data_IF_664361788718
#
_entry.id   IF_664361788718
#
_cell.length_a   1.000
_cell.length_b   1.000
_cell.length_c   1.000
_cell.angle_alpha   90.00
_cell.angle_beta   90.00
_cell.angle_gamma   90.00
#
_symmetry.space_group_name_H-M   'P 1'
#
loop_
_entity.id
_entity.type
_entity.pdbx_description
1 polymer ?
#
# COMPACT_ATOMS: atom_id res chain seq x y z
N UNK A 1 44.16 -26.57 -16.82
CA UNK A 1 43.59 -25.62 -15.54
C UNK A 1 42.72 -26.35 -14.72
N UNK A 2 42.74 -25.75 -13.01
CA UNK A 2 41.92 -26.96 -12.78
C UNK A 2 40.38 -26.87 -12.80
N UNK A 3 39.61 -27.96 -12.44
CA UNK A 3 38.08 -27.75 -12.20
C UNK A 3 37.66 -26.65 -12.10
N UNK A 4 36.64 -26.11 -12.82
CA UNK A 4 36.11 -24.95 -12.75
C UNK A 4 37.06 -23.52 -13.46
N UNK A 5 37.81 -24.15 -13.60
CA UNK A 5 38.71 -22.72 -14.51
C UNK A 5 38.95 -22.97 -16.06
N UNK A 6 39.36 -22.33 -17.08
CA UNK A 6 39.29 -22.30 -18.21
C UNK A 6 40.67 -21.48 -19.14
N UNK A 7 40.90 -21.28 -20.40
CA UNK A 7 41.83 -20.12 -20.30
C UNK A 7 41.78 -19.01 -21.67
N UNK A 8 41.64 -17.95 -21.08
CA UNK A 8 41.32 -16.68 -21.82
C UNK A 8 41.68 -16.97 -23.06
N UNK A 9 42.62 -17.27 -23.98
CA UNK A 9 43.12 -17.61 -24.78
C UNK A 9 42.97 -19.24 -25.18
N UNK A 10 42.56 -19.77 -26.42
CA UNK A 10 42.40 -21.46 -26.60
C UNK A 10 43.69 -21.72 -26.67
N UNK A 11 43.90 -22.76 -25.95
CA UNK A 11 45.01 -23.56 -26.04
C UNK A 11 46.31 -23.21 -25.33
N UNK A 12 46.12 -21.83 -24.51
CA UNK A 12 46.90 -21.26 -23.79
C UNK A 12 47.84 -22.10 -22.91
N UNK A 13 49.23 -22.36 -22.68
CA UNK A 13 50.17 -23.20 -21.34
C UNK A 13 50.14 -22.87 -20.13
N UNK A 14 50.25 -20.90 -20.31
CA UNK A 14 50.38 -20.57 -19.04
C UNK A 14 49.42 -21.28 -18.04
N UNK A 15 50.11 -21.31 -16.94
CA UNK A 15 49.00 -21.25 -15.59
C UNK A 15 48.37 -20.24 -14.64
N UNK A 16 48.95 -19.12 -15.54
CA UNK A 16 48.40 -17.38 -15.28
C UNK A 16 47.36 -17.19 -16.37
N UNK A 17 46.90 -17.55 -17.22
CA UNK A 17 46.07 -17.89 -18.38
C UNK A 17 44.80 -18.48 -17.78
N UNK A 18 44.59 -18.92 -16.15
CA UNK A 18 43.60 -20.27 -16.24
C UNK A 18 43.08 -18.98 -15.23
N UNK A 19 41.55 -19.05 -15.14
CA UNK A 19 40.85 -17.89 -15.12
C UNK A 19 39.17 -18.65 -15.00
N UNK A 20 38.49 -17.83 -13.86
CA UNK A 20 37.02 -18.81 -13.93
C UNK A 20 36.33 -18.54 -15.26
N UNK A 21 35.46 -19.79 -15.28
CA UNK A 21 34.64 -19.69 -16.39
C UNK A 21 33.65 -19.02 -16.46
N UNK A 22 32.68 -18.38 -17.69
CA UNK A 22 31.92 -17.89 -17.44
C UNK A 22 30.34 -18.22 -16.72
N UNK A 23 29.55 -17.48 -15.79
CA UNK A 23 29.13 -17.80 -14.89
C UNK A 23 29.57 -18.25 -13.51
N UNK A 24 30.85 -18.26 -13.49
CA UNK A 24 31.66 -18.40 -12.30
C UNK A 24 32.66 -17.31 -11.84
N UNK A 25 32.85 -17.07 -10.27
CA UNK A 25 33.99 -16.04 -10.28
C UNK A 25 34.80 -16.17 -9.35
N UNK A 26 35.80 -15.59 -8.99
CA UNK A 26 37.02 -16.42 -8.01
C UNK A 26 37.08 -15.12 -6.52
N UNK A 27 36.42 -15.81 -5.68
CA UNK A 27 36.30 -14.92 -4.35
C UNK A 27 37.40 -14.84 -4.05
N UNK A 28 37.79 -13.43 -3.06
CA UNK A 28 38.64 -13.07 -2.23
C UNK A 28 39.44 -14.10 -1.60
N UNK A 29 40.60 -14.45 -1.75
CA UNK A 29 41.57 -15.31 -0.96
C UNK A 29 40.86 -17.14 -0.93
N UNK A 30 40.17 -17.27 -2.22
CA UNK A 30 39.54 -18.74 -2.40
C UNK A 30 40.94 -19.04 -3.71
N UNK A 31 41.08 -20.18 -3.69
CA UNK A 31 41.82 -21.18 -4.81
C UNK A 31 40.81 -21.79 -5.53
N UNK A 32 39.86 -21.59 -5.38
CA UNK A 32 38.92 -22.19 -6.12
C UNK A 32 37.50 -21.10 -6.76
N UNK A 33 36.74 -21.27 -7.82
CA UNK A 33 35.57 -20.50 -8.63
C UNK A 33 34.58 -21.04 -7.82
N UNK A 34 33.63 -19.83 -7.42
CA UNK A 34 32.42 -20.47 -6.94
C UNK A 34 31.30 -20.09 -8.31
N UNK A 35 30.06 -20.52 -7.91
CA UNK A 35 29.28 -20.20 -8.93
C UNK A 35 28.34 -18.68 -8.92
N UNK A 36 28.11 -18.04 -9.69
CA UNK A 36 27.72 -16.70 -9.91
C UNK A 36 26.65 -16.81 -8.72
N UNK A 37 26.47 -15.44 -7.79
CA UNK A 37 25.10 -14.84 -7.25
C UNK A 37 23.97 -15.31 -7.86
N UNK A 38 22.98 -14.76 -7.54
CA UNK A 38 21.68 -14.91 -8.36
C UNK A 38 21.93 -13.08 -8.39
N UNK A 39 21.39 -12.52 -9.27
CA UNK A 39 21.54 -11.53 -9.29
C UNK A 39 22.64 -10.54 -9.91
N UNK A 40 23.60 -11.41 -10.04
CA UNK A 40 25.04 -10.79 -10.36
C UNK A 40 25.61 -11.65 -12.11
N UNK A 41 25.73 -10.95 -12.80
CA UNK A 41 26.30 -11.39 -14.29
C UNK A 41 28.15 -11.57 -14.29
N UNK A 42 28.43 -12.89 -14.00
CA UNK A 42 29.91 -13.26 -13.98
C UNK A 42 30.99 -13.67 -15.28
N UNK A 43 31.47 -12.53 -15.59
CA UNK A 43 31.85 -12.90 -16.93
C UNK A 43 33.32 -13.73 -17.02
N UNK A 44 33.68 -14.56 -18.25
CA UNK A 44 34.70 -15.35 -17.90
C UNK A 44 35.84 -14.28 -17.05
N UNK A 45 36.34 -14.45 -16.02
CA UNK A 45 37.46 -14.30 -15.53
C UNK A 45 36.98 -13.63 -14.68
N UNK A 46 35.99 -13.25 -14.06
CA UNK A 46 35.65 -12.66 -12.94
C UNK A 46 36.75 -13.06 -11.63
N UNK A 47 36.63 -11.61 -10.87
CA UNK A 47 37.99 -11.73 -9.83
C UNK A 47 37.44 -10.95 -8.64
N UNK A 48 37.16 -11.14 -7.95
CA UNK A 48 36.33 -10.37 -6.63
C UNK A 48 37.41 -9.66 -6.33
N UNK A 49 39.16 -9.85 -6.07
CA UNK A 49 40.25 -9.19 -6.01
C UNK A 49 40.28 -8.22 -6.41
N UNK A 50 39.82 -8.07 -7.91
CA UNK A 50 40.59 -6.86 -8.50
C UNK A 50 38.95 -6.44 -9.42
N UNK A 51 39.01 -4.71 -8.80
CA UNK A 51 38.09 -4.02 -8.93
C UNK A 51 37.62 -4.00 -10.48
N UNK A 52 38.38 -4.05 -11.72
CA UNK A 52 37.63 -4.34 -13.19
C UNK A 52 37.19 -5.73 -13.52
N UNK A 53 37.24 -6.28 -12.68
CA UNK A 53 36.62 -7.91 -13.04
C UNK A 53 35.60 -8.28 -12.33
N UNK A 54 34.94 -7.48 -11.29
CA UNK A 54 34.13 -7.68 -10.14
C UNK A 54 33.31 -8.30 -10.96
N UNK A 55 32.27 -9.32 -10.54
CA UNK A 55 30.99 -9.77 -11.16
C UNK A 55 29.53 -8.50 -11.22
N UNK A 56 29.23 -8.21 -12.40
CA UNK A 56 28.29 -7.07 -12.66
C UNK A 56 27.03 -7.40 -12.21
N UNK A 57 26.04 -6.29 -11.45
CA UNK A 57 25.02 -6.59 -11.76
C UNK A 57 23.66 -6.79 -12.71
N UNK A 58 23.26 -7.57 -12.25
CA UNK A 58 21.74 -7.78 -13.82
C UNK A 58 20.73 -6.55 -13.48
N UNK A 59 20.08 -6.50 -14.42
CA UNK A 59 18.78 -5.42 -14.58
C UNK A 59 17.71 -5.91 -13.38
N UNK A 60 17.66 -5.04 -12.95
CA UNK A 60 16.74 -5.12 -11.97
C UNK A 60 17.06 -5.53 -10.49
N UNK A 61 18.81 -5.60 -10.59
CA UNK A 61 19.46 -5.73 -9.23
C UNK A 61 20.57 -4.39 -9.00
N UNK A 62 20.61 -4.37 -7.30
CA UNK A 62 21.34 -2.93 -6.70
C UNK A 62 22.17 -3.96 -5.79
N UNK A 63 23.44 -3.20 -5.39
CA UNK A 63 24.19 -3.58 -4.62
C UNK A 63 25.22 -2.15 -3.74
N UNK A 64 25.38 -2.37 -2.98
CA UNK A 64 25.98 -1.19 -2.03
C UNK A 64 27.97 -1.53 -2.57
N UNK A 65 28.62 -0.36 -2.85
CA UNK A 65 29.93 -0.31 -3.50
C UNK A 65 30.72 -0.86 -2.13
N UNK A 66 30.29 -0.77 -1.09
CA UNK A 66 31.38 -1.56 0.26
C UNK A 66 31.00 -3.01 0.24
N UNK A 67 30.02 -3.56 0.06
CA UNK A 67 29.26 -5.09 -0.32
C UNK A 67 28.79 -5.00 -1.35
N UNK A 68 29.98 -5.17 -2.84
CA UNK A 68 28.91 -5.98 -4.40
C UNK A 68 28.79 -6.67 -4.10
N UNK A 69 29.46 -7.96 -3.36
CA UNK A 69 28.38 -9.49 -3.95
C UNK A 69 26.77 -9.56 -3.23
N UNK A 70 26.54 -8.54 -2.37
CA UNK A 70 25.09 -8.40 -1.21
C UNK A 70 24.11 -7.75 -2.42
N UNK A 71 23.42 -8.65 -2.76
CA UNK A 71 22.54 -7.91 -4.08
C UNK A 71 21.43 -7.69 -3.38
N UNK A 72 20.43 -6.93 -3.89
CA UNK A 72 19.24 -6.30 -3.40
C UNK A 72 18.27 -6.49 -4.73
N UNK A 73 17.18 -7.06 -4.79
CA UNK A 73 16.28 -6.78 -5.92
C UNK A 73 15.53 -5.41 -5.74
N UNK A 74 15.29 -5.25 -7.27
CA UNK A 74 14.25 -3.96 -6.83
C UNK A 74 12.77 -3.98 -7.05
N UNK A 75 12.11 -3.34 -6.76
CA UNK A 75 10.61 -3.49 -7.21
C UNK A 75 10.10 -3.71 -8.19
N UNK A 76 10.62 -2.33 -8.87
CA UNK A 76 10.56 -2.06 -10.71
C UNK A 76 12.00 -2.31 -11.15
N UNK A 77 12.02 -3.83 -12.33
CA UNK A 77 12.99 -3.48 -12.47
C UNK A 77 14.12 -2.38 -13.48
N UNK A 78 13.24 -1.40 -14.04
CA UNK A 78 13.70 -0.28 -14.29
C UNK A 78 14.13 0.80 -13.47
N UNK A 79 13.94 0.92 -12.26
CA UNK A 79 14.88 1.45 -11.06
C UNK A 79 16.35 0.85 -10.89
N UNK A 80 16.91 -0.11 -11.86
CA UNK A 80 17.86 -0.37 -11.50
C UNK A 80 18.79 -1.04 -12.76
N UNK A 81 19.22 -0.15 -13.14
CA UNK A 81 19.79 -0.20 -14.60
C UNK A 81 20.52 -1.77 -14.95
N UNK A 82 21.55 -2.07 -13.71
CA UNK A 82 22.28 -3.03 -13.37
C UNK A 82 23.71 -2.68 -13.45
N UNK A 83 24.32 -3.37 -13.75
CA UNK A 83 26.32 -2.97 -13.89
C UNK A 83 26.95 -2.74 -12.68
N UNK A 84 27.39 -1.94 -12.64
CA UNK A 84 28.45 -1.44 -11.28
C UNK A 84 27.59 -1.70 -10.27
N UNK A 85 27.83 -1.31 -8.37
CA UNK A 85 27.20 -1.08 -7.73
C UNK A 85 26.72 0.77 -7.72
N UNK A 86 25.62 0.68 -6.91
CA UNK A 86 25.89 2.18 -6.24
C UNK A 86 24.86 2.61 -7.72
N UNK A 87 24.47 2.22 -9.06
CA UNK A 87 23.86 2.55 -9.85
C UNK A 87 22.65 2.18 -9.97
N UNK A 88 21.69 3.72 -10.21
CA UNK A 88 20.40 3.68 -10.33
C UNK A 88 19.70 4.09 -11.43
N UNK A 89 18.66 4.13 -11.85
CA UNK A 89 17.76 5.18 -12.54
C UNK A 89 17.85 6.79 -12.05
N UNK A 90 17.76 7.61 -13.52
CA UNK A 90 18.12 9.26 -13.18
C UNK A 90 17.03 9.44 -12.30
N UNK A 91 17.53 10.77 -11.26
CA UNK A 91 16.73 11.15 -9.63
C UNK A 91 16.51 10.12 -8.78
N UNK A 92 17.48 9.12 -8.97
CA UNK A 92 17.35 8.11 -7.58
C UNK A 92 18.46 8.46 -6.82
N UNK A 93 18.31 8.34 -5.19
CA UNK A 93 19.49 8.05 -4.79
C UNK A 93 20.20 6.87 -4.56
N UNK A 94 21.25 6.90 -5.21
CA UNK A 94 22.36 5.90 -5.39
C UNK A 94 22.79 5.09 -4.25
N UNK A 95 22.74 6.01 -3.26
CA UNK A 95 23.06 4.78 -1.60
C UNK A 95 21.84 4.85 -1.16
N UNK A 96 20.45 4.49 -1.85
CA UNK A 96 19.67 3.95 -1.45
C UNK A 96 19.11 2.90 -1.37
N UNK A 97 18.93 1.37 -1.18
CA UNK A 97 18.56 0.26 -0.77
C UNK A 97 17.96 -0.34 -2.14
N UNK A 98 18.05 -1.32 -3.05
CA UNK A 98 17.11 -0.98 -4.28
C UNK A 98 16.37 0.00 -4.95
N UNK A 99 17.47 1.25 -4.75
CA UNK A 99 16.97 2.64 -5.66
C UNK A 99 15.94 3.06 -4.86
N UNK A 100 15.39 2.68 -3.99
CA UNK A 100 13.92 2.89 -3.05
C UNK A 100 13.72 4.34 -2.62
N UNK A 101 14.78 5.20 -2.79
CA UNK A 101 14.19 6.53 -3.03
C UNK A 101 14.97 7.60 -3.87
N UNK A 102 14.25 8.68 -3.96
CA UNK A 102 14.20 9.41 -4.62
C UNK A 102 15.24 10.11 -4.50
N UNK A 103 16.47 11.19 -5.34
CA UNK A 103 17.59 11.83 -4.84
C UNK A 103 16.64 13.04 -4.24
N UNK A 104 17.65 13.81 -3.30
CA UNK A 104 17.40 14.87 -2.93
C UNK A 104 17.16 15.87 -4.02
N UNK A 105 15.57 16.60 -3.58
CA UNK A 105 14.73 17.58 -4.83
C UNK A 105 14.02 16.98 -5.56
N UNK A 106 13.98 15.38 -5.48
CA UNK A 106 13.00 14.62 -6.32
C UNK A 106 12.05 13.91 -5.54
N UNK A 107 11.19 14.24 -6.78
CA UNK A 107 9.73 12.95 -6.39
C UNK A 107 8.99 11.91 -7.04
N UNK A 108 8.46 11.07 -6.50
CA UNK A 108 8.35 10.13 -7.16
C UNK A 108 6.93 10.47 -7.95
N UNK A 109 6.75 9.65 -8.96
CA UNK A 109 5.45 10.71 -9.29
C UNK A 109 4.46 8.86 -9.57
N UNK A 110 2.94 8.89 -10.39
CA UNK A 110 2.46 7.49 -10.48
C UNK A 110 2.88 7.16 -11.85
N UNK A 111 3.85 6.89 -12.48
CA UNK A 111 4.63 6.16 -13.28
C UNK A 111 5.65 5.76 -12.65
N UNK A 112 6.27 5.91 -11.20
CA UNK A 112 6.87 5.12 -10.18
C UNK A 112 8.39 5.77 -10.45
N UNK A 113 8.78 6.48 -11.66
CA UNK A 113 9.85 7.54 -12.19
C UNK A 113 10.44 8.69 -11.10
N UNK A 114 11.01 8.64 -10.91
CA UNK A 114 11.25 9.95 -9.84
C UNK A 114 11.65 11.39 -11.06
N UNK A 115 11.36 12.53 -10.60
CA UNK A 115 11.59 13.52 -11.47
C UNK A 115 11.83 15.00 -10.22
N UNK A 116 12.87 15.39 -10.89
CA UNK A 116 13.23 16.64 -10.32
C UNK A 116 11.89 17.59 -9.32
N UNK A 117 12.34 18.10 -8.44
CA UNK A 117 11.03 19.40 -8.18
C UNK A 117 11.54 20.54 -9.15
N UNK A 118 10.21 20.78 -9.81
CA UNK A 118 10.19 22.23 -10.57
C UNK A 118 9.81 23.63 -9.79
N UNK A 119 9.71 25.11 -10.14
CA UNK A 119 9.01 25.78 -9.56
C UNK A 119 8.29 25.50 -8.28
N UNK A 120 8.38 25.85 -7.25
CA UNK A 120 8.00 26.06 -5.79
C UNK A 120 6.34 26.47 -5.74
N UNK A 121 6.00 27.24 -6.34
CA UNK A 121 5.17 28.27 -6.54
C UNK A 121 3.60 27.22 -7.06
N UNK A 122 3.79 26.45 -7.30
CA UNK A 122 2.39 25.80 -8.29
C UNK A 122 1.94 24.19 -7.51
N UNK A 123 2.40 24.08 -6.50
CA UNK A 123 2.02 22.83 -5.74
C UNK A 123 1.15 23.30 -4.62
N UNK A 124 1.58 24.72 -3.65
CA UNK A 124 0.48 25.31 -2.72
C UNK A 124 -1.04 25.12 -3.12
N UNK A 125 -1.36 25.75 -4.77
CA UNK A 125 -2.69 25.65 -4.74
C UNK A 125 -3.04 24.48 -5.16
N UNK A 126 -2.55 23.20 -5.53
CA UNK A 126 -3.36 21.87 -5.65
C UNK A 126 -3.19 21.33 -3.77
N UNK A 127 -2.14 21.37 -3.36
CA UNK A 127 -2.84 21.36 -1.78
C UNK A 127 -3.92 22.02 -0.94
N UNK A 128 -3.57 23.29 -1.53
CA UNK A 128 -5.03 23.77 -1.32
C UNK A 128 -6.20 23.96 -1.21
N UNK A 129 -6.60 23.11 -2.67
CA UNK A 129 -7.66 22.82 -3.61
C UNK A 129 -8.15 21.00 -3.12
N UNK A 130 -6.77 20.68 -2.30
CA UNK A 130 -7.01 19.10 -2.45
C UNK A 130 -7.70 19.15 -0.45
N UNK A 131 -7.24 20.21 -0.20
CA UNK A 131 -8.01 20.34 1.92
C UNK A 131 -9.01 20.97 1.77
N UNK A 132 -9.38 21.83 0.66
CA UNK A 132 -10.49 22.98 0.74
C UNK A 132 -11.86 21.88 -0.27
N UNK A 133 -11.55 20.63 -0.58
CA UNK A 133 -12.27 19.95 -1.34
C UNK A 133 -12.95 18.67 -0.71
N UNK A 134 -11.47 18.13 -0.13
CA UNK A 134 -11.62 17.29 1.35
C UNK A 134 -12.68 17.75 2.16
N UNK A 135 -12.43 19.14 3.41
CA UNK A 135 -13.58 19.44 4.03
C UNK A 135 -14.97 20.06 3.16
N UNK A 136 -15.21 20.30 2.14
CA UNK A 136 -16.56 20.53 1.33
C UNK A 136 -17.23 19.14 1.13
N UNK A 137 -16.25 18.17 0.92
CA UNK A 137 -16.85 16.99 0.69
C UNK A 137 -16.86 16.22 2.12
N UNK A 138 -16.62 15.99 3.25
CA UNK A 138 -16.56 15.78 4.46
C UNK A 138 -17.91 16.30 4.71
N UNK A 139 -17.94 17.94 4.63
CA UNK A 139 -19.33 18.82 5.25
C UNK A 139 -20.59 18.08 4.36
N UNK A 140 -20.12 18.27 3.54
CA UNK A 140 -21.64 17.16 2.47
C UNK A 140 -22.04 16.37 2.92
N UNK A 141 -21.08 14.99 3.30
CA UNK A 141 -21.40 14.20 3.25
C UNK A 141 -22.08 13.54 5.15
N UNK A 142 -21.29 14.49 6.28
CA UNK A 142 -21.71 14.69 7.72
C UNK A 142 -23.71 15.61 7.51
N UNK A 143 -23.92 16.14 6.36
CA UNK A 143 -25.19 16.87 6.23
C UNK A 143 -26.38 15.91 5.65
N UNK A 144 -25.82 15.54 4.92
CA UNK A 144 -26.45 14.33 3.66
C UNK A 144 -27.01 12.94 4.82
N UNK A 145 -25.97 12.28 5.28
CA UNK A 145 -26.22 11.04 5.96
C UNK A 145 -27.39 11.67 7.15
N UNK A 146 -27.07 12.87 8.19
CA UNK A 146 -27.92 12.62 9.28
C UNK A 146 -29.46 13.36 8.60
N UNK A 147 -29.64 13.43 6.93
CA UNK A 147 -30.87 13.78 7.22
C UNK A 147 -32.24 13.26 7.19
N UNK A 148 -33.30 13.58 7.71
CA UNK A 148 -34.00 12.45 8.61
C UNK A 148 -34.64 11.45 7.13
N UNK A 149 -34.76 10.41 7.95
CA UNK A 149 -34.97 8.84 7.06
C UNK A 149 -36.86 9.83 6.66
N UNK A 150 -37.30 10.25 6.95
CA UNK A 150 -38.68 10.42 6.13
C UNK A 150 -38.84 11.77 4.99
N UNK A 151 -37.84 12.42 4.77
CA UNK A 151 -37.45 13.40 3.90
C UNK A 151 -36.63 12.42 2.90
N UNK A 152 -36.05 11.35 3.20
CA UNK A 152 -35.37 10.82 1.79
C UNK A 152 -36.23 9.65 0.93
N UNK A 153 -36.30 10.35 -0.28
CA UNK A 153 -36.67 9.44 -1.12
C UNK A 153 -36.29 8.07 -1.53
N UNK A 154 -36.98 7.05 -1.90
CA UNK A 154 -36.17 5.57 -2.45
C UNK A 154 -35.16 6.01 -3.45
N UNK A 155 -35.40 7.00 -4.20
CA UNK A 155 -34.69 7.23 -5.08
C UNK A 155 -33.32 7.33 -4.68
N UNK A 156 -33.49 8.49 -3.84
CA UNK A 156 -31.61 9.00 -3.05
C UNK A 156 -30.84 7.83 -2.26
N UNK A 157 -31.66 6.91 -1.97
CA UNK A 157 -31.19 6.18 -1.22
C UNK A 157 -30.75 4.91 -2.07
N UNK A 158 -31.15 4.68 -3.30
CA UNK A 158 -30.38 4.11 -4.16
C UNK A 158 -29.32 4.38 -4.65
N UNK A 159 -29.31 5.86 -5.38
CA UNK A 159 -28.81 6.29 -6.00
C UNK A 159 -26.86 6.58 -4.55
N UNK A 160 -27.45 6.88 -3.46
CA UNK A 160 -26.42 6.66 -2.29
C UNK A 160 -25.65 5.43 -2.52
N UNK A 161 -26.48 4.19 -2.41
CA UNK A 161 -26.09 3.28 -2.41
C UNK A 161 -25.40 2.88 -3.59
N UNK A 162 -25.61 2.99 -5.02
CA UNK A 162 -25.04 2.77 -5.50
C UNK A 162 -23.54 3.05 -6.12
N UNK A 163 -23.55 4.51 -5.89
CA UNK A 163 -22.53 5.36 -5.79
C UNK A 163 -21.64 5.03 -4.62
N UNK A 164 -21.90 4.39 -3.43
CA UNK A 164 -21.18 3.80 -2.46
C UNK A 164 -20.72 2.48 -2.78
N UNK A 165 -21.20 1.43 -3.54
CA UNK A 165 -21.28 0.23 -4.00
C UNK A 165 -20.10 0.23 -5.01
N UNK A 166 -19.93 1.46 -6.32
CA UNK A 166 -19.60 1.97 -7.03
C UNK A 166 -17.70 2.12 -6.19
N UNK A 167 -17.91 3.27 -5.72
CA UNK A 167 -16.96 3.35 -4.46
C UNK A 167 -15.98 2.50 -4.15
N UNK A 168 -16.66 1.70 -3.25
CA UNK A 168 -15.92 0.56 -2.71
C UNK A 168 -15.36 -0.30 -3.60
N UNK A 169 -15.80 -0.80 -5.27
CA UNK A 169 -15.45 -1.44 -5.82
C UNK A 169 -14.29 -1.25 -6.48
N UNK A 170 -13.65 0.54 -6.55
CA UNK A 170 -12.61 1.06 -7.09
C UNK A 170 -11.83 1.18 -6.40
N UNK A 171 -12.21 1.50 -4.48
CA UNK A 171 -11.08 0.59 -3.79
C UNK A 171 -10.69 -0.69 -3.61
N UNK A 172 -11.73 -1.88 -4.05
CA UNK A 172 -10.86 -2.96 -4.37
C UNK A 172 -10.23 -3.27 -5.59
N UNK A 173 -10.16 -2.75 -6.66
CA UNK A 173 -9.27 -2.23 -7.46
C UNK A 173 -7.94 -1.80 -7.26
N UNK A 174 -8.04 -1.33 -6.00
CA UNK A 174 -6.79 -0.21 -5.77
C UNK A 174 -6.19 -1.23 -4.96
N UNK A 175 -6.56 -2.19 -3.98
CA UNK A 175 -6.10 -3.57 -3.57
C UNK A 175 -4.99 -4.32 -4.39
N UNK A 176 -5.24 -4.08 -5.91
CA UNK A 176 -4.44 -5.24 -6.44
C UNK A 176 -3.22 -4.09 -6.93
N UNK A 177 -2.85 -2.69 -6.87
CA UNK A 177 -1.70 -2.17 -6.65
C UNK A 177 -0.61 -2.58 -5.95
N UNK A 178 -1.21 -3.24 -4.63
CA UNK A 178 -0.03 -3.66 -3.24
C UNK A 178 0.50 -5.25 -3.43
N UNK A 179 -0.19 -5.74 -4.60
CA UNK A 179 0.22 -7.27 -4.91
C UNK A 179 1.36 -7.51 -5.21
N UNK A 180 2.33 -8.82 -5.58
CA UNK A 180 3.71 -8.76 -6.05
C UNK A 180 3.50 -8.20 -7.71
N UNK A 181 2.53 -8.37 -8.26
CA UNK A 181 2.07 -8.17 -9.69
C UNK A 181 2.50 -7.04 -10.32
N UNK A 182 3.68 -6.95 -11.19
CA UNK A 182 3.87 -5.84 -12.85
C UNK A 182 2.70 -6.14 -13.12
N UNK A 183 1.63 -4.71 -13.32
CA UNK A 183 0.54 -4.66 -13.95
C UNK A 183 1.04 -4.26 -15.76
N UNK A 184 1.09 -5.11 -16.86
CA UNK A 184 1.19 -4.26 -17.86
C UNK A 184 0.33 -3.63 -18.33
N UNK A 185 0.61 -2.07 -19.55
CA UNK A 185 0.07 -1.38 -20.04
C UNK A 185 -1.22 -1.98 -20.41
N UNK A 186 -2.56 -1.32 -20.65
CA UNK A 186 -3.14 -0.51 -20.19
C UNK A 186 -3.53 -0.50 -18.64
N UNK A 187 -3.40 -1.77 -18.40
CA UNK A 187 -4.12 -2.40 -16.84
C UNK A 187 -3.49 -1.03 -15.73
N UNK A 188 -2.08 -1.21 -15.64
CA UNK A 188 -1.31 -0.22 -14.31
C UNK A 188 -2.03 1.09 -14.82
N UNK A 189 -2.08 2.31 -16.16
CA UNK A 189 -2.75 3.22 -15.61
C UNK A 189 -3.93 3.03 -15.34
N UNK A 190 -4.87 2.53 -15.82
CA UNK A 190 -6.33 2.30 -14.84
C UNK A 190 -6.21 1.88 -13.41
N UNK A 191 -5.78 1.26 -13.10
CA UNK A 191 -5.05 1.22 -11.63
C UNK A 191 -5.09 2.06 -11.23
N UNK A 192 -3.83 3.23 -11.56
CA UNK A 192 -2.90 4.26 -11.12
C UNK A 192 -4.50 5.68 -10.70
N UNK A 193 -5.53 5.47 -11.75
CA UNK A 193 -6.48 6.14 -12.13
C UNK A 193 -7.24 6.42 -10.54
N UNK A 194 -6.83 5.31 -9.99
CA UNK A 194 -7.40 5.23 -8.78
C UNK A 194 -7.14 4.58 -7.51
N UNK A 195 -5.72 5.30 -7.61
CA UNK A 195 -5.04 5.39 -6.64
C UNK A 195 -5.34 6.44 -5.29
N UNK A 196 -5.78 7.80 -5.96
CA UNK A 196 -6.62 8.90 -5.46
C UNK A 196 -7.21 8.54 -4.51
N UNK A 197 -7.90 7.44 -4.77
CA UNK A 197 -8.96 7.33 -3.60
C UNK A 197 -8.24 5.85 -2.69
N UNK A 198 -6.85 5.78 -2.80
CA UNK A 198 -5.89 4.54 -1.51
C UNK A 198 -5.62 5.51 -0.48
N UNK A 199 -6.29 7.25 -0.32
CA UNK A 199 -5.10 8.08 0.89
C UNK A 199 -3.49 7.78 0.37
N UNK A 200 -2.79 7.76 -1.00
CA UNK A 200 -1.94 7.71 -1.62
C UNK A 200 -1.54 8.97 -1.82
N UNK A 201 -0.84 9.45 -0.74
CA UNK A 201 0.07 11.34 -0.63
C UNK A 201 1.12 11.18 -1.75
N UNK A 202 1.44 10.18 -2.59
CA UNK A 202 2.41 10.25 -3.81
C UNK A 202 1.63 11.08 -4.91
N UNK A 203 0.23 11.65 -5.19
CA UNK A 203 -0.38 12.34 -6.27
C UNK A 203 0.52 13.77 -5.43
N UNK A 204 0.36 14.56 -4.97
CA UNK A 204 0.90 15.44 -3.90
C UNK A 204 2.47 15.43 -3.84
N UNK A 205 3.09 15.64 -4.72
CA UNK A 205 4.59 15.25 -4.96
C UNK A 205 5.61 15.42 -3.49
N UNK A 206 5.24 14.75 -2.38
CA UNK A 206 5.27 15.01 -0.90
C UNK A 206 6.89 15.32 -0.86
N UNK A 207 7.81 14.43 -1.51
CA UNK A 207 9.19 14.60 -1.35
C UNK A 207 9.57 16.18 -1.79
N UNK A 208 8.93 16.85 -2.76
CA UNK A 208 9.42 18.00 -2.49
C UNK A 208 9.35 18.85 -1.36
N UNK A 209 8.49 18.64 -0.11
CA UNK A 209 7.95 19.63 0.82
C UNK A 209 8.17 19.00 2.29
N UNK A 210 7.84 17.59 2.83
CA UNK A 210 7.82 17.00 3.98
C UNK A 210 9.32 15.76 3.66
N UNK A 211 10.21 16.22 2.62
CA UNK A 211 11.42 15.42 2.72
C UNK A 211 11.42 14.08 2.44
N UNK A 212 12.53 12.98 1.98
CA UNK A 212 12.63 11.63 1.91
C UNK A 212 12.74 11.03 3.34
N UNK A 213 12.18 11.32 4.31
CA UNK A 213 11.49 10.77 5.48
C UNK A 213 10.60 9.93 5.40
N UNK A 214 10.87 8.59 5.18
CA UNK A 214 9.96 7.65 5.16
C UNK A 214 8.83 7.26 6.27
N UNK A 215 9.68 7.50 7.36
CA UNK A 215 8.29 7.31 8.63
C UNK A 215 7.72 8.61 8.65
N UNK A 216 7.94 9.68 8.74
CA UNK A 216 7.29 11.45 8.59
C UNK A 216 6.14 10.52 7.67
N UNK A 217 6.34 10.72 6.63
CA UNK A 217 5.68 10.54 5.25
C UNK A 217 4.44 9.65 5.33
N UNK A 218 4.99 8.40 6.40
CA UNK A 218 4.14 7.07 6.77
C UNK A 218 3.13 8.16 7.64
N UNK A 219 3.62 8.63 8.97
CA UNK A 219 2.69 9.15 10.04
C UNK A 219 2.09 9.80 9.72
N UNK A 220 2.29 10.94 8.67
CA UNK A 220 1.39 11.94 8.06
C UNK A 220 0.01 11.41 7.48
N UNK A 221 0.48 9.87 6.63
CA UNK A 221 -1.05 9.44 5.76
C UNK A 221 -1.46 8.85 6.77
N UNK A 222 -0.98 8.15 8.21
CA UNK A 222 -1.83 7.78 8.71
C UNK A 222 -2.81 8.84 9.90
N UNK A 223 -2.54 9.99 9.67
CA UNK A 223 -3.39 10.91 10.72
C UNK A 223 -4.25 11.41 9.98
N UNK A 224 -4.31 11.28 8.21
CA UNK A 224 -5.90 11.65 7.58
C UNK A 224 -6.86 10.95 7.83
N UNK A 225 -6.80 9.65 8.27
CA UNK A 225 -8.35 9.56 8.85
C UNK A 225 -8.94 10.12 10.30
N UNK A 226 -7.88 10.47 11.30
CA UNK A 226 -8.16 11.21 12.41
C UNK A 226 -8.68 12.38 12.00
N UNK A 227 -7.51 13.03 11.14
CA UNK A 227 -8.11 14.72 11.09
C UNK A 227 -9.18 14.64 10.07
N UNK A 228 -9.78 14.03 9.41
CA UNK A 228 -11.36 13.90 8.58
C UNK A 228 -12.04 13.82 9.55
N UNK A 229 -12.27 12.83 10.83
CA UNK A 229 -12.94 12.70 11.69
C UNK A 229 -12.98 13.70 12.95
N UNK A 230 -12.21 14.58 12.86
CA UNK A 230 -11.82 16.22 14.04
C UNK A 230 -12.74 16.93 13.37
N UNK A 231 -12.28 16.95 11.52
CA UNK A 231 -13.44 17.72 10.90
C UNK A 231 -14.70 17.89 10.57
N UNK A 232 -14.95 16.35 10.65
CA UNK A 232 -16.92 16.33 10.88
C UNK A 232 -17.09 16.17 12.33
N UNK A 233 -16.56 15.83 13.06
CA UNK A 233 -16.69 15.91 14.74
C UNK A 233 -16.91 18.05 14.39
N UNK A 234 -16.17 19.03 14.51
CA UNK A 234 -16.40 20.31 14.29
C UNK A 234 -17.47 20.79 13.23
N UNK A 235 -17.63 20.23 12.40
CA UNK A 235 -18.48 20.57 11.41
C UNK A 235 -20.44 20.38 11.99
N UNK A 236 -20.67 19.05 13.07
CA UNK A 236 -21.43 18.77 13.51
C UNK A 236 -21.56 19.25 15.14
N UNK A 237 -20.45 19.65 15.56
CA UNK A 237 -20.55 20.29 16.88
C UNK A 237 -21.18 21.58 16.72
N UNK A 238 -20.64 22.69 15.64
CA UNK A 238 -21.56 23.71 15.02
C UNK A 238 -23.15 23.26 14.50
N UNK A 239 -23.39 22.67 13.88
CA UNK A 239 -24.82 21.99 13.62
C UNK A 239 -25.85 21.89 14.46
N UNK A 240 -25.39 21.31 15.26
CA UNK A 240 -25.90 20.52 16.88
C UNK A 240 -26.00 21.23 17.98
N UNK A 241 -24.82 22.45 18.22
CA UNK A 241 -24.37 23.41 19.44
C UNK A 241 -26.27 23.44 19.82
N UNK A 242 -27.23 24.05 19.12
CA UNK A 242 -28.32 24.10 19.93
C UNK A 242 -29.63 23.07 20.08
N UNK A 243 -29.40 22.18 19.14
CA UNK A 243 -30.64 21.25 19.10
C UNK A 243 -29.79 19.68 19.76
N UNK A 244 -29.22 19.63 20.33
CA UNK A 244 -27.95 18.37 20.26
C UNK A 244 -28.17 16.92 19.63
N UNK A 245 -27.93 15.85 19.92
CA UNK A 245 -27.57 15.12 18.72
C UNK A 245 -26.42 14.93 18.80
N UNK A 246 -25.15 15.35 19.09
CA UNK A 246 -23.98 15.30 18.43
C UNK A 246 -23.60 14.03 18.29
N UNK A 247 -23.79 13.41 19.27
CA UNK A 247 -22.81 11.82 19.73
C UNK A 247 -23.34 11.05 18.69
N UNK A 248 -24.84 11.32 18.19
CA UNK A 248 -25.91 10.38 17.17
C UNK A 248 -25.51 10.55 15.90
N UNK A 249 -25.45 12.02 15.70
CA UNK A 249 -24.75 12.21 14.30
C UNK A 249 -23.42 11.65 13.99
N UNK A 250 -22.05 12.14 15.12
CA UNK A 250 -20.94 11.95 14.94
C UNK A 250 -20.69 10.37 14.39
N UNK A 251 -20.81 9.63 15.68
CA UNK A 251 -21.13 8.19 15.04
C UNK A 251 -21.57 8.06 13.47
N UNK A 252 -22.55 8.15 13.68
CA UNK A 252 -23.05 7.88 11.97
C UNK A 252 -22.59 8.57 11.13
N UNK A 253 -21.76 9.72 10.96
CA UNK A 253 -20.81 10.40 10.10
C UNK A 253 -19.70 9.45 10.27
N UNK A 254 -19.50 9.69 11.01
CA UNK A 254 -17.90 8.86 11.51
C UNK A 254 -17.80 7.20 11.11
N UNK A 255 -19.08 6.93 11.52
CA UNK A 255 -19.05 5.20 10.72
C UNK A 255 -19.32 5.19 9.19
N UNK A 256 -20.19 6.41 8.64
CA UNK A 256 -20.49 6.32 7.41
C UNK A 256 -18.47 6.81 6.68
N UNK A 257 -17.96 7.67 7.25
CA UNK A 257 -16.52 7.96 6.62
C UNK A 257 -15.53 6.75 6.45
N UNK A 258 -15.78 6.17 8.08
CA UNK A 258 -14.77 4.87 8.28
C UNK A 258 -15.28 3.68 7.33
N UNK A 259 -16.49 3.09 7.04
CA UNK A 259 -16.85 2.47 6.35
C UNK A 259 -16.58 2.86 4.62
N UNK A 260 -17.09 3.42 4.29
CA UNK A 260 -16.66 4.09 2.74
C UNK A 260 -15.36 3.99 2.57
N UNK A 261 -14.06 4.37 3.55
CA UNK A 261 -12.87 4.52 3.61
C UNK A 261 -12.00 3.36 3.73
N UNK A 262 -12.73 2.22 4.55
CA UNK A 262 -11.95 1.39 5.06
C UNK A 262 -10.99 0.45 4.60
N UNK A 263 -11.00 0.15 3.26
CA UNK A 263 -9.78 -1.08 2.12
C UNK A 263 -8.58 0.35 2.14
N UNK A 264 -8.51 1.75 1.89
CA UNK A 264 -8.23 2.66 2.05
C UNK A 264 -7.10 2.80 3.28
N UNK A 265 -8.15 2.72 4.44
CA UNK A 265 -7.31 2.64 5.63
C UNK A 265 -6.74 1.77 6.09
N UNK A 266 -7.01 0.70 5.97
CA UNK A 266 -6.58 -0.33 6.22
C UNK A 266 -5.21 -1.01 5.25
N UNK A 267 -5.54 -0.87 4.10
CA UNK A 267 -4.31 -0.83 3.14
C UNK A 267 -2.95 0.07 3.91
N UNK A 268 -3.43 1.20 3.95
CA UNK A 268 -2.55 2.24 4.94
C UNK A 268 -2.26 1.96 6.17
N UNK A 269 -2.55 1.21 6.89
CA UNK A 269 -2.39 1.03 8.10
C UNK A 269 -1.24 -0.55 7.89
N UNK A 270 -1.59 -1.42 6.94
CA UNK A 270 -0.45 -2.54 6.86
C UNK A 270 0.37 -2.91 5.80
N UNK A 271 0.71 -1.75 4.95
CA UNK A 271 1.58 -1.11 4.40
C UNK A 271 2.90 -1.72 4.92
N UNK A 272 3.61 -1.05 6.15
CA UNK A 272 4.63 -2.12 5.99
C UNK A 272 5.02 -3.09 6.37
N UNK A 273 3.87 -4.23 6.73
CA UNK A 273 4.27 -5.72 6.88
C UNK A 273 3.64 -6.23 5.23
N UNK A 274 3.68 -5.85 4.10
CA UNK A 274 3.96 -6.05 2.69
C UNK A 274 5.16 -6.41 2.51
N UNK A 275 6.12 -7.29 2.38
CA UNK A 275 7.24 -7.67 2.44
C UNK A 275 7.86 -8.34 1.03
N UNK A 276 9.09 -7.99 0.47
CA UNK A 276 9.47 -8.69 -0.68
C UNK A 276 11.06 -9.05 -0.35
N UNK A 277 11.13 -10.35 -0.47
CA UNK A 277 12.43 -11.17 -0.36
C UNK A 277 13.46 -10.39 -1.46
N UNK A 278 15.04 -10.96 -1.09
CA UNK A 278 15.83 -10.28 -2.24
C UNK A 278 16.48 -11.47 -1.89
N UNK A 279 17.82 -11.28 -3.23
CA UNK A 279 18.14 -12.83 -3.08
C UNK A 279 19.53 -13.18 -2.69
N UNK A 280 19.94 -14.59 -2.36
CA UNK A 280 20.41 -15.22 -1.06
C UNK A 280 20.47 -14.30 0.34
N UNK A 281 21.48 -14.27 1.46
CA UNK A 281 21.40 -13.71 2.68
C UNK A 281 21.03 -12.04 2.58
N UNK A 282 20.49 -11.36 1.76
CA UNK A 282 20.20 -10.21 1.67
C UNK A 282 19.26 -9.51 2.56
N UNK A 283 18.38 -10.90 2.90
CA UNK A 283 17.13 -10.44 3.85
C UNK A 283 15.90 -9.56 3.17
N UNK A 284 15.07 -8.95 3.54
CA UNK A 284 13.65 -8.07 3.00
C UNK A 284 13.36 -7.10 3.40
N UNK A 285 12.62 -6.60 2.18
CA UNK A 285 12.50 -5.38 2.42
C UNK A 285 11.05 -5.25 2.48
N UNK A 286 10.51 -3.43 2.99
CA UNK A 286 8.99 -3.54 2.68
C UNK A 286 9.03 -2.98 1.37
N UNK A 287 7.93 -4.10 0.45
CA UNK A 287 7.36 -3.39 -0.86
C UNK A 287 6.97 -2.37 -1.49
N UNK A 288 6.33 -1.38 -0.22
CA UNK A 288 6.03 0.12 -0.61
C UNK A 288 7.57 1.24 -0.83
N UNK A 289 8.11 1.06 0.31
CA UNK A 289 9.55 1.21 0.90
C UNK A 289 10.48 0.21 0.55
N UNK A 290 11.13 0.05 -0.95
CA UNK A 290 12.24 -0.56 -1.09
C UNK A 290 13.63 -0.12 -0.21
N UNK A 291 13.62 1.06 0.08
CA UNK A 291 14.81 1.29 0.98
C UNK A 291 15.01 0.96 2.55
N UNK A 292 14.03 0.26 2.84
CA UNK A 292 14.13 0.14 4.53
C UNK A 292 13.99 -1.64 4.41
N UNK A 293 15.11 -1.70 5.40
CA UNK A 293 15.37 -3.48 5.42
C UNK A 293 14.57 -3.31 6.80
N UNK A 294 13.84 -5.23 7.05
CA UNK A 294 13.53 -5.47 8.12
C UNK A 294 14.37 -5.21 9.37
N UNK A 295 15.53 -5.25 8.77
CA UNK A 295 16.71 -4.93 10.34
C UNK A 295 16.88 -3.48 10.72
N UNK A 296 16.41 -2.77 10.16
CA UNK A 296 16.67 -1.35 10.18
C UNK A 296 15.78 -0.85 11.30
N UNK A 297 16.68 0.09 11.99
CA UNK A 297 15.54 0.91 13.02
C UNK A 297 14.54 1.42 13.07
N UNK A 298 14.60 2.29 11.31
CA UNK A 298 13.63 2.37 10.47
C UNK A 298 12.25 2.00 10.36
N UNK A 299 12.31 0.63 10.33
CA UNK A 299 11.52 -0.60 9.90
C UNK A 299 10.77 -0.93 11.54
N UNK A 300 11.39 -0.71 12.23
CA UNK A 300 11.06 -0.66 13.67
C UNK A 300 9.93 0.33 14.31
N UNK A 301 10.40 1.42 13.73
CA UNK A 301 9.60 3.21 13.03
C UNK A 301 8.00 2.63 12.70
N UNK A 302 8.40 1.78 11.74
CA UNK A 302 7.47 2.03 10.79
C UNK A 302 6.24 1.39 11.55
N UNK A 303 6.95 0.18 11.82
CA UNK A 303 6.09 -1.18 12.92
C UNK A 303 5.28 -0.55 13.77
N UNK A 304 6.02 0.14 14.64
CA UNK A 304 5.38 0.84 15.96
C UNK A 304 3.97 1.80 15.14
N UNK A 305 4.11 2.41 14.23
CA UNK A 305 2.75 3.45 13.88
C UNK A 305 2.09 2.59 12.94
N UNK A 306 2.39 1.53 12.00
CA UNK A 306 1.60 0.67 11.74
C UNK A 306 0.38 0.30 12.87
N UNK A 307 1.48 -0.56 13.88
CA UNK A 307 0.87 -1.45 15.21
C UNK A 307 -0.04 -0.51 15.26
N UNK A 308 0.38 1.17 15.70
CA UNK A 308 -0.63 1.90 16.18
C UNK A 308 -2.07 2.38 15.43
N UNK A 309 -1.89 2.44 14.46
CA UNK A 309 -2.82 2.61 13.54
C UNK A 309 -3.99 1.68 13.41
N UNK A 310 -3.75 0.35 13.26
CA UNK A 310 -4.20 -0.82 13.11
C UNK A 310 -5.34 -1.10 14.82
N UNK A 311 -4.54 -1.06 16.22
CA UNK A 311 -5.13 -0.74 16.93
C UNK A 311 -6.18 0.08 17.66
N UNK A 312 -5.67 1.13 17.35
CA UNK A 312 -6.40 2.90 17.33
C UNK A 312 -7.26 3.03 16.37
N UNK A 313 -7.69 2.62 15.44
CA UNK A 313 -8.22 2.82 14.23
C UNK A 313 -8.71 1.72 13.36
N UNK A 314 -8.24 0.69 13.07
CA UNK A 314 -8.91 -0.30 12.02
C UNK A 314 -9.86 -1.50 12.95
N UNK A 315 -8.86 -1.51 14.08
CA UNK A 315 -9.96 -2.81 14.78
C UNK A 315 -10.81 -2.30 15.65
N UNK A 316 -10.73 -0.82 16.28
CA UNK A 316 -11.59 -0.51 16.95
C UNK A 316 -12.99 -0.24 16.26
N UNK A 317 -12.89 0.31 15.16
CA UNK A 317 -13.80 0.07 13.88
C UNK A 317 -14.51 -0.76 13.44
N UNK A 318 -13.87 -1.78 13.36
CA UNK A 318 -14.08 -3.49 12.95
C UNK A 318 -14.97 -3.74 14.24
N UNK A 319 -14.72 -3.92 15.56
CA UNK A 319 -15.22 -4.39 16.64
C UNK A 319 -16.52 -3.19 16.88
N UNK A 320 -16.55 -2.00 16.90
CA UNK A 320 -17.79 -1.36 16.76
C UNK A 320 -19.01 -1.56 15.60
N UNK A 321 -18.62 -2.21 14.73
CA UNK A 321 -19.23 -2.67 13.53
C UNK A 321 -20.29 -4.09 13.89
N UNK A 322 -19.21 -5.00 14.41
CA UNK A 322 -19.31 -6.33 15.17
C UNK A 322 -20.61 -6.24 16.51
N UNK A 323 -20.18 -5.22 17.13
CA UNK A 323 -20.53 -5.21 18.28
C UNK A 323 -22.16 -4.53 17.85
N UNK A 324 -22.34 -3.36 16.94
CA UNK A 324 -23.30 -2.87 16.61
C UNK A 324 -24.33 -4.28 15.60
N UNK A 325 -23.64 -4.86 14.74
CA UNK A 325 -24.56 -5.92 13.90
C UNK A 325 -25.21 -7.07 15.29
N UNK A 326 -23.88 -7.67 16.52
CA UNK A 326 -24.34 -8.38 17.69
C UNK A 326 -25.93 -7.30 17.75
N UNK A 327 -25.89 -6.34 18.51
CA UNK A 327 -26.68 -5.76 19.27
C UNK A 327 -28.06 -5.14 18.38
N UNK A 328 -28.17 -5.84 17.45
CA UNK A 328 -29.14 -5.01 16.30
C UNK A 328 -30.34 -5.23 17.13
N UNK A 329 -30.78 -6.94 17.08
CA UNK A 329 -32.27 -7.14 17.22
C UNK A 329 -32.52 -6.70 19.24
N UNK A 330 -31.69 -6.58 19.96
CA UNK A 330 -31.54 -6.24 21.62
C UNK A 330 -31.98 -4.83 21.22
N UNK A 331 -31.06 -3.95 19.92
CA UNK A 331 -31.79 -2.11 19.76
C UNK A 331 -32.99 -2.01 19.41
N UNK A 332 -33.81 -2.78 18.41
CA UNK A 332 -34.88 -2.73 17.83
C UNK A 332 -35.72 -3.25 18.76
N UNK A 333 -35.82 -3.91 19.73
CA UNK A 333 -37.07 -4.39 20.78
C UNK A 333 -36.95 -3.91 22.11
N UNK A 334 -35.87 -2.54 22.26
CA UNK A 334 -35.89 -1.63 23.38
C UNK A 334 -36.11 -0.04 23.13
N UNK A 335 -37.26 0.08 23.59
CA UNK A 335 -37.76 1.72 23.45
C UNK A 335 -36.82 2.92 23.73
N UNK A 336 -35.73 2.59 24.52
CA UNK A 336 -34.82 3.55 24.43
C UNK A 336 -33.70 2.93 23.09
N UNK A 337 -34.00 2.12 22.05
CA UNK A 337 -32.28 1.94 21.35
C UNK A 337 -32.72 2.72 20.53
N UNK A 338 -33.60 3.79 20.30
CA UNK A 338 -33.87 4.60 19.22
C UNK A 338 -33.00 5.54 18.74
N UNK A 339 -32.38 5.77 20.26
CA UNK A 339 -30.83 7.16 19.70
C UNK A 339 -29.31 5.89 19.17
N UNK A 340 -29.66 4.61 19.58
CA UNK A 340 -28.54 3.71 19.37
C UNK A 340 -28.77 3.59 18.22
N UNK A 341 -30.12 3.30 17.31
CA UNK A 341 -29.95 2.89 16.04
C UNK A 341 -29.97 4.12 14.99
N UNK A 342 -29.55 5.42 15.69
CA UNK A 342 -29.69 6.73 14.80
C UNK A 342 -27.83 6.55 14.41
N UNK A 343 -27.50 6.06 15.94
CA UNK A 343 -25.86 6.36 15.54
C UNK A 343 -25.64 5.36 14.91
N UNK A 344 -26.04 3.75 15.10
CA UNK A 344 -25.40 2.95 13.90
C UNK A 344 -26.25 2.90 12.73
N UNK A 345 -26.60 3.70 12.25
CA UNK A 345 -27.84 4.17 11.24
C UNK A 345 -26.46 3.96 10.03
N UNK A 346 -25.53 4.00 9.84
CA UNK A 346 -24.33 3.76 9.08
C UNK A 346 -24.52 2.66 8.52
N UNK A 347 -24.86 1.78 9.44
CA UNK A 347 -24.82 0.19 9.57
C UNK A 347 -25.57 -0.48 8.64
N UNK A 348 -26.83 -0.19 9.41
CA UNK A 348 -28.29 -0.74 8.92
C UNK A 348 -29.26 0.02 7.61
N UNK A 349 -28.65 1.19 7.52
CA UNK A 349 -29.69 1.94 6.62
C UNK A 349 -29.88 1.63 5.35
N UNK A 350 -28.71 0.87 4.61
CA UNK A 350 -28.57 0.16 2.96
C UNK A 350 -29.16 -1.50 3.28
N UNK A 351 -29.79 -1.61 4.46
CA UNK A 351 -29.80 -3.60 4.22
C UNK A 351 -31.13 -3.73 4.72
N UNK A 352 -31.67 -4.67 4.21
CA UNK A 352 -33.11 -5.43 4.53
C UNK A 352 -32.89 -5.91 6.47
N UNK A 353 -34.31 -5.02 6.75
CA UNK A 353 -33.81 -5.97 8.48
C UNK A 353 -33.54 -7.32 8.81
N UNK A 354 -34.32 -7.67 8.14
CA UNK A 354 -33.30 -9.61 7.71
C UNK A 354 -32.40 -9.80 7.72
N UNK A 355 -31.21 -8.99 7.05
CA UNK A 355 -30.15 -9.11 7.16
C UNK A 355 -28.85 -7.96 7.03
N UNK A 356 -29.47 -7.52 8.79
CA UNK A 356 -28.63 -6.59 9.38
C UNK A 356 -27.37 -6.88 9.91
N UNK A 357 -26.62 -8.33 9.29
CA UNK A 357 -25.39 -8.57 9.53
C UNK A 357 -24.63 -8.60 8.18
N UNK A 358 -25.31 -8.26 7.21
CA UNK A 358 -24.45 -7.95 5.82
C UNK A 358 -23.38 -6.75 5.98
N UNK A 359 -23.63 -5.88 6.93
CA UNK A 359 -22.61 -4.94 7.19
C UNK A 359 -21.37 -4.91 7.40
N UNK A 360 -21.57 -6.40 8.33
CA UNK A 360 -20.29 -6.95 9.12
C UNK A 360 -19.56 -7.80 8.49
N UNK A 361 -20.52 -8.63 7.41
CA UNK A 361 -20.00 -9.38 6.20
C UNK A 361 -19.70 -8.96 5.16
N UNK A 362 -19.71 -7.59 4.84
CA UNK A 362 -19.09 -6.37 3.71
C UNK A 362 -17.71 -6.13 4.33
N UNK A 363 -17.65 -6.01 5.56
CA UNK A 363 -16.35 -5.32 5.87
C UNK A 363 -15.17 -6.50 6.29
N UNK A 364 -15.71 -7.80 6.95
CA UNK A 364 -15.05 -8.48 6.65
C UNK A 364 -14.52 -8.74 5.12
N UNK A 365 -15.16 -9.22 4.24
CA UNK A 365 -14.82 -8.80 2.95
C UNK A 365 -13.34 -8.04 2.84
N UNK A 366 -13.53 -6.82 2.65
CA UNK A 366 -12.98 -5.66 3.05
C UNK A 366 -11.63 -6.02 3.76
N UNK A 367 -11.39 -6.57 4.54
CA UNK A 367 -10.28 -7.03 5.49
C UNK A 367 -9.70 -7.85 5.20
N UNK A 368 -10.48 -8.96 4.68
CA UNK A 368 -9.83 -10.09 4.03
C UNK A 368 -9.06 -10.04 3.11
N UNK A 369 -9.63 -8.64 1.76
CA UNK A 369 -8.80 -8.33 0.75
C UNK A 369 -7.16 -7.92 1.24
N UNK A 370 -7.53 -7.12 1.94
CA UNK A 370 -6.37 -6.28 2.58
C UNK A 370 -4.98 -7.48 2.75
N UNK A 371 -5.79 -8.53 3.67
CA UNK A 371 -4.65 -9.18 3.77
C UNK A 371 -4.12 -10.25 3.28
N UNK A 372 -4.23 -10.21 1.87
CA UNK A 372 -3.95 -10.94 1.00
C UNK A 372 -2.76 -10.94 0.69
N UNK A 373 -2.04 -9.90 0.79
CA UNK A 373 -0.48 -9.20 0.43
C UNK A 373 0.43 -9.71 1.43
N UNK A 374 -0.06 -9.54 2.23
CA UNK A 374 0.62 -10.01 3.87
C UNK A 374 0.79 -11.06 4.11
N UNK A 375 -0.15 -11.94 3.86
CA UNK A 375 -0.24 -13.30 4.51
C UNK A 375 0.29 -14.19 3.26
N UNK A 376 0.25 -14.20 2.06
CA UNK A 376 0.97 -14.55 0.65
C UNK A 376 1.81 -13.58 0.36
N UNK A 377 3.18 -13.67 0.44
CA UNK A 377 4.44 -12.87 0.10
C UNK A 377 4.91 -13.30 -0.95
N UNK A 378 5.58 -12.49 -1.84
CA UNK A 378 6.06 -12.97 -3.33
C UNK A 378 5.84 -14.01 -4.10
N UNK A 379 4.36 -14.50 -4.43
CA UNK A 379 3.53 -15.09 -4.74
C UNK A 379 2.46 -14.89 -5.33
N UNK A 380 2.79 -14.04 -6.63
CA UNK A 380 1.68 -13.21 -7.74
C UNK A 380 0.58 -14.29 -7.86
N UNK A 381 0.87 -15.43 -8.17
CA UNK A 381 -0.63 -16.24 -8.96
C UNK A 381 -1.67 -16.87 -7.71
N UNK A 382 -0.66 -17.11 -6.69
CA UNK A 382 -1.22 -17.65 -5.19
C UNK A 382 -2.22 -16.06 -4.72
N UNK A 383 -1.87 -15.21 -4.35
CA UNK A 383 -2.17 -13.74 -4.20
C UNK A 383 -3.71 -13.52 -5.33
N UNK A 384 -3.47 -13.95 -6.51
CA UNK A 384 -4.32 -13.50 -7.61
C UNK A 384 -5.67 -14.53 -6.71
N UNK A 385 -5.20 -15.85 -6.96
CA UNK A 385 -6.12 -16.75 -6.73
C UNK A 385 -7.04 -16.92 -5.78
N UNK A 386 -6.58 -16.07 -4.36
CA UNK A 386 -7.06 -15.74 -2.70
C UNK A 386 -8.05 -15.06 -3.13
N UNK A 387 -7.74 -14.00 -4.11
CA UNK A 387 -8.54 -12.41 -4.12
C UNK A 387 -9.84 -13.08 -4.41
N UNK A 388 -9.71 -13.45 -5.73
CA UNK A 388 -10.66 -14.11 -6.90
C UNK A 388 -11.39 -15.14 -6.15
N UNK A 389 -11.00 -15.88 -5.42
CA UNK A 389 -11.40 -17.08 -4.45
C UNK A 389 -12.52 -15.87 -3.69
N UNK A 390 -11.78 -15.11 -2.65
CA UNK A 390 -13.13 -14.02 -1.80
C UNK A 390 -13.67 -13.62 -2.79
N UNK A 391 -13.39 -12.65 -3.48
CA UNK A 391 -14.28 -12.02 -4.74
C UNK A 391 -15.58 -12.96 -4.79
N UNK A 392 -15.77 -13.75 -5.19
CA UNK A 392 -15.93 -14.70 -5.97
C UNK A 392 -17.38 -15.06 -4.67
N UNK A 393 -16.65 -15.79 -3.94
CA UNK A 393 -17.37 -16.70 -2.43
C UNK A 393 -18.66 -15.34 -1.81
N UNK A 394 -17.98 -14.39 -1.67
CA UNK A 394 -18.58 -13.39 -1.30
C UNK A 394 -19.89 -12.63 -1.93
N UNK A 395 -19.77 -12.67 -3.48
CA UNK A 395 -20.95 -12.66 -4.44
C UNK A 395 -21.95 -13.47 -4.90
N UNK A 396 -21.80 -14.69 -3.93
CA UNK A 396 -22.39 -15.68 -4.37
C UNK A 396 -23.00 -15.58 -3.10
N UNK A 397 -22.67 -15.20 -2.00
CA UNK A 397 -23.29 -14.62 -0.53
C UNK A 397 -24.18 -13.78 -0.78
N UNK A 398 -23.71 -12.90 -1.22
CA UNK A 398 -24.55 -11.58 -1.58
C UNK A 398 -25.80 -12.05 -2.32
N UNK A 399 -26.14 -12.61 -3.82
CA UNK A 399 -26.72 -13.60 -4.36
C UNK A 399 -27.67 -13.99 -3.72
N UNK A 400 -27.77 -14.55 -2.95
CA UNK A 400 -28.10 -15.56 -2.06
C UNK A 400 -28.73 -15.15 -1.09
N UNK A 401 -28.44 -13.49 -0.33
CA UNK A 401 -28.90 -13.44 0.81
C UNK A 401 -30.28 -11.84 -0.01
N UNK A 402 -29.50 -11.00 -1.40
CA UNK A 402 -30.18 -10.34 -1.30
C UNK A 402 -30.36 -8.68 -0.49
N UNK A 403 -29.20 -8.60 0.00
CA UNK A 403 -29.39 -7.91 1.08
C UNK A 403 -30.18 -6.01 1.47
N UNK A 404 -30.00 -6.06 0.05
CA UNK A 404 -30.60 -4.35 -0.27
C UNK A 404 -31.73 -4.30 0.00
N UNK A 405 -32.19 -2.78 0.29
CA UNK A 405 -33.88 -2.73 0.30
C UNK A 405 -34.16 -2.27 -0.91
N UNK A 406 -35.11 -2.61 -1.22
CA UNK A 406 -35.99 -2.51 -2.62
C UNK A 406 -36.42 -0.93 -2.61
#
# INVERSE_FOLDING_TARGET
CMPGFTTRTVGSQDHSACVCSQGSYLPKGSSTCASCPEGLVCAEGSDESVEGLLPQLQYGHWSATQRPLKVFRCVFENHCPGGLAETCAENRDVASVACGRCAADAYQDSSKGCFACGNKGSIWSVVLVCVVGSVIALTCLALVVNRDVLQQQHATVTCATVLGLTFTGLQTLGVFDSLAVNFVEPLSVFLEAFTVLSFDIGFVKTGCFLGHDVVNNYLVRQLIAPVGLLVMAVVIAIKTWRHGGFVEQLTNSGGTMFSLFFISVTISAIMPFVLFSHPGDSGWSVRAYPSVLTGSSEYAHLLTVACSALMLVVLPFFAVVAYGTYMYKRLVLSTCGRRQLLAFRFLYFRFKPSCSHYGAVALSRSLLLCLVPVVIQDDAATQMLAISTTIMGFMVHQALTCPWKQ
#
